data_IF_831347234423
#
_entry.id   IF_831347234423
#
_cell.length_a   1.000
_cell.length_b   1.000
_cell.length_c   1.000
_cell.angle_alpha   90.00
_cell.angle_beta   90.00
_cell.angle_gamma   90.00
#
_symmetry.space_group_name_H-M   'P 1'
#
loop_
_entity.id
_entity.type
_entity.pdbx_description
1 polymer ?
#
# COMPACT_ATOMS: atom_id res chain seq x y z
N UNK A 1 22.66 28.96 -23.07
CA UNK A 1 21.66 28.84 -23.23
C UNK A 1 21.14 26.96 -23.24
N UNK A 2 20.39 27.32 -22.20
CA UNK A 2 19.89 25.72 -21.86
C UNK A 2 18.53 25.43 -22.92
N UNK A 3 18.68 24.66 -23.77
CA UNK A 3 17.54 24.29 -24.78
C UNK A 3 16.08 23.69 -23.81
N UNK A 4 15.45 24.50 -24.75
CA UNK A 4 13.74 23.88 -23.83
C UNK A 4 13.78 22.27 -23.97
N UNK A 5 13.49 21.52 -23.05
CA UNK A 5 13.23 20.17 -23.43
C UNK A 5 11.91 20.02 -23.85
N UNK A 6 11.24 19.99 -25.31
CA UNK A 6 10.29 19.63 -25.38
C UNK A 6 9.38 18.63 -24.75
N UNK A 7 8.29 19.26 -24.43
CA UNK A 7 7.01 17.77 -23.49
C UNK A 7 7.01 16.60 -24.65
N UNK A 8 7.07 16.50 -26.12
CA UNK A 8 6.95 15.59 -26.78
C UNK A 8 7.97 14.65 -26.74
N UNK A 9 9.53 15.34 -26.47
CA UNK A 9 10.55 14.24 -25.49
C UNK A 9 10.46 13.48 -24.48
N UNK A 10 9.83 13.82 -23.80
CA UNK A 10 9.73 13.21 -22.27
C UNK A 10 8.17 12.31 -22.46
N UNK A 11 7.10 12.56 -23.57
CA UNK A 11 6.10 11.31 -23.72
C UNK A 11 7.08 10.46 -24.51
N UNK A 12 7.54 10.52 -25.34
CA UNK A 12 8.65 9.59 -25.79
C UNK A 12 9.58 8.82 -25.37
N UNK A 13 10.28 9.25 -24.11
CA UNK A 13 11.12 8.95 -23.51
C UNK A 13 10.36 7.80 -21.87
N UNK A 14 8.66 8.48 -22.53
CA UNK A 14 7.84 7.93 -21.35
C UNK A 14 7.50 6.44 -22.00
N UNK A 15 7.02 6.90 -23.57
CA UNK A 15 6.77 5.52 -24.05
C UNK A 15 7.77 4.02 -24.53
N UNK A 16 9.14 4.99 -24.56
CA UNK A 16 9.45 3.78 -24.77
C UNK A 16 10.88 3.28 -24.50
N UNK A 17 10.64 3.98 -23.32
CA UNK A 17 11.80 3.92 -22.03
C UNK A 17 11.35 2.98 -20.52
N UNK A 18 10.12 3.29 -20.63
CA UNK A 18 9.55 2.73 -19.44
C UNK A 18 8.42 2.02 -19.57
N UNK A 19 8.31 2.31 -20.99
CA UNK A 19 6.71 0.80 -21.28
C UNK A 19 5.87 1.64 -21.28
N UNK A 20 4.88 2.09 -22.07
CA UNK A 20 3.62 3.19 -21.83
C UNK A 20 2.41 2.05 -21.26
N UNK A 21 2.42 0.99 -21.70
CA UNK A 21 2.18 -0.11 -21.23
C UNK A 21 1.83 -0.52 -19.87
N UNK A 22 2.68 -0.02 -18.55
CA UNK A 22 3.05 -1.26 -17.60
C UNK A 22 3.10 0.31 -16.32
N UNK A 23 2.92 1.69 -16.51
CA UNK A 23 2.69 2.32 -14.80
C UNK A 23 1.43 1.76 -14.71
N UNK A 24 1.05 1.28 -13.63
CA UNK A 24 0.04 0.97 -12.97
C UNK A 24 -1.12 2.18 -12.63
N UNK A 25 -1.96 2.43 -13.53
CA UNK A 25 -2.39 3.81 -13.02
C UNK A 25 -3.00 3.56 -11.95
N UNK A 26 -3.50 4.76 -11.15
CA UNK A 26 -4.11 4.65 -9.81
C UNK A 26 -4.78 4.55 -9.90
N UNK A 27 -5.13 3.49 -8.88
CA UNK A 27 -6.77 2.88 -8.28
C UNK A 27 -7.53 4.33 -8.05
N UNK A 28 -8.66 4.00 -8.66
CA UNK A 28 -10.06 4.98 -7.77
C UNK A 28 -11.31 4.07 -7.44
N UNK A 29 -12.35 4.70 -6.74
CA UNK A 29 -13.54 3.87 -6.60
C UNK A 29 -14.31 4.02 -7.85
N UNK A 30 -14.50 2.37 -7.85
CA UNK A 30 -15.22 2.06 -9.28
C UNK A 30 -14.48 1.66 -10.19
N UNK A 31 -12.97 1.66 -9.93
CA UNK A 31 -12.18 0.40 -10.67
C UNK A 31 -12.15 -0.95 -10.15
N UNK A 32 -11.98 -1.98 -11.05
CA UNK A 32 -12.27 -3.37 -10.42
C UNK A 32 -10.92 -3.55 -9.48
N UNK A 33 -11.59 -4.09 -7.98
CA UNK A 33 -10.60 -4.51 -6.96
C UNK A 33 -9.60 -5.16 -6.79
N UNK A 34 -9.87 -6.20 -7.55
CA UNK A 34 -9.32 -7.38 -7.93
C UNK A 34 -8.97 -7.92 -6.35
N UNK A 35 -8.09 -8.42 -6.26
CA UNK A 35 -7.89 -9.19 -4.68
C UNK A 35 -7.63 -8.27 -3.63
N UNK A 36 -7.87 -7.10 -3.92
CA UNK A 36 -8.08 -5.93 -2.55
C UNK A 36 -8.82 -5.82 -2.16
N UNK A 37 -9.02 -5.75 -0.19
CA UNK A 37 -9.94 -5.61 0.56
C UNK A 37 -9.33 -3.90 0.98
N UNK A 38 -10.91 -3.21 1.96
CA UNK A 38 -11.12 -2.35 1.90
C UNK A 38 -11.04 -2.26 3.68
N UNK A 39 -10.28 -1.66 4.76
CA UNK A 39 -10.54 -1.01 5.78
C UNK A 39 -11.17 0.78 5.77
N UNK A 40 -11.88 1.28 6.53
CA UNK A 40 -12.13 2.01 6.95
C UNK A 40 -11.46 2.58 8.44
N UNK A 41 -10.53 3.52 8.69
CA UNK A 41 -9.95 4.00 9.55
C UNK A 41 -10.55 5.02 10.04
N UNK A 42 -10.19 5.57 11.56
CA UNK A 42 -10.70 7.19 11.83
C UNK A 42 -12.27 7.77 11.81
N UNK A 43 -12.96 6.56 11.62
CA UNK A 43 -14.48 6.69 11.78
C UNK A 43 -15.19 7.30 12.23
N UNK A 44 -14.66 7.15 14.01
CA UNK A 44 -14.50 7.63 14.99
C UNK A 44 -14.07 7.99 15.49
N UNK A 45 -12.95 8.51 14.99
CA UNK A 45 -11.49 9.56 15.62
C UNK A 45 -10.81 9.91 14.64
N UNK A 46 -10.65 11.18 14.23
CA UNK A 46 -9.79 12.05 13.15
C UNK A 46 -8.53 11.18 13.95
N UNK A 47 -7.88 11.18 12.36
CA UNK A 47 -6.44 10.49 12.75
C UNK A 47 -5.26 11.50 12.89
N UNK A 48 -4.87 11.82 13.55
CA UNK A 48 -3.60 12.85 13.67
C UNK A 48 -2.26 12.17 13.57
N UNK A 49 -1.69 12.79 12.33
CA UNK A 49 -0.24 12.44 11.83
C UNK A 49 0.57 13.10 12.73
N UNK A 50 1.77 12.92 12.54
CA UNK A 50 3.21 13.04 13.28
C UNK A 50 3.29 14.55 13.36
N UNK A 51 3.05 15.22 12.13
CA UNK A 51 3.41 16.47 11.60
C UNK A 51 2.41 17.49 12.32
N UNK A 52 1.52 16.84 13.31
CA UNK A 52 0.09 17.92 13.63
C UNK A 52 -1.21 17.51 12.63
N UNK A 53 -1.04 17.71 11.33
CA UNK A 53 -2.47 17.67 9.99
C UNK A 53 -3.02 16.19 10.67
N UNK A 54 -4.75 16.48 10.55
CA UNK A 54 -5.63 15.41 10.55
C UNK A 54 -6.41 15.03 9.54
N UNK A 55 -6.36 13.76 9.60
CA UNK A 55 -7.07 13.19 8.51
C UNK A 55 -8.17 12.58 9.21
N UNK A 56 -9.38 12.94 8.05
CA UNK A 56 -10.94 12.39 8.76
C UNK A 56 -11.51 11.22 8.63
N UNK A 57 -11.26 10.68 7.60
CA UNK A 57 -11.25 9.61 6.86
C UNK A 57 -10.66 9.22 6.48
N UNK A 58 -9.95 7.73 6.79
CA UNK A 58 -8.59 7.18 5.73
C UNK A 58 -9.48 5.77 5.37
N UNK A 59 -9.07 5.41 4.18
CA UNK A 59 -9.48 4.16 3.76
C UNK A 59 -7.58 3.60 3.26
N UNK A 60 -7.72 1.92 4.05
CA UNK A 60 -6.83 1.84 3.48
C UNK A 60 -6.84 0.66 2.92
N UNK A 61 -6.34 0.12 1.87
CA UNK A 61 -6.10 -0.89 0.84
C UNK A 61 -5.58 -1.92 1.80
N UNK A 62 -5.53 -3.22 1.49
CA UNK A 62 -4.60 -4.44 1.48
C UNK A 62 -4.66 -6.18 1.31
N UNK A 63 -4.08 -6.53 0.71
CA UNK A 63 -4.35 -7.73 0.67
C UNK A 63 -3.55 -9.14 1.70
N UNK A 64 -3.97 -10.26 1.55
CA UNK A 64 -4.05 -11.39 2.55
C UNK A 64 -3.84 -12.38 2.08
N UNK A 65 -3.17 -13.47 2.35
CA UNK A 65 -3.17 -14.62 1.84
C UNK A 65 -2.48 -15.61 2.83
N UNK A 66 -3.06 -17.15 2.80
CA UNK A 66 -2.87 -17.80 3.74
C UNK A 66 -3.92 -17.93 4.60
N UNK A 67 -3.81 -18.61 5.78
CA UNK A 67 -5.04 -18.60 6.94
C UNK A 67 -4.46 -17.97 8.67
N UNK A 68 -5.40 -17.46 9.34
CA UNK A 68 -4.58 -16.94 10.48
C UNK A 68 -5.27 -17.96 11.35
N UNK A 69 -3.85 -18.33 11.90
CA UNK A 69 -4.00 -19.65 13.17
C UNK A 69 -5.14 -19.06 13.96
N UNK A 70 -5.88 -20.18 14.91
CA UNK A 70 -6.68 -19.71 15.99
C UNK A 70 -6.18 -18.82 16.97
N UNK A 71 -4.49 -18.99 17.36
CA UNK A 71 -3.56 -18.08 18.31
C UNK A 71 -3.71 -16.45 17.72
N UNK A 72 -3.33 -16.49 16.39
CA UNK A 72 -3.18 -15.06 15.51
C UNK A 72 -1.59 -14.90 15.85
N UNK A 73 -1.37 -15.77 15.94
CA UNK A 73 0.76 -16.09 16.07
C UNK A 73 1.26 -16.35 14.50
N UNK A 74 0.96 -16.48 13.49
CA UNK A 74 1.47 -16.90 12.24
C UNK A 74 1.49 -15.68 11.38
N UNK A 75 0.98 -14.32 11.71
CA UNK A 75 0.20 -13.52 10.85
C UNK A 75 2.31 -12.83 10.65
N UNK A 76 2.56 -12.40 9.17
CA UNK A 76 3.64 -11.81 8.85
C UNK A 76 3.36 -10.62 8.09
N UNK A 77 3.31 -9.94 8.14
CA UNK A 77 3.48 -8.30 7.48
C UNK A 77 4.48 -8.12 6.58
N UNK A 78 4.25 -7.76 5.54
CA UNK A 78 4.80 -7.80 4.38
C UNK A 78 4.90 -6.04 3.75
N UNK A 79 5.90 -5.39 3.64
CA UNK A 79 6.13 -3.84 3.86
C UNK A 79 6.33 -3.44 2.29
N UNK A 80 5.89 -3.18 1.67
CA UNK A 80 5.96 -2.82 0.53
C UNK A 80 7.09 -1.40 -0.14
N UNK A 81 7.98 -1.44 -0.73
CA UNK A 81 8.81 -0.25 -1.47
C UNK A 81 8.10 0.82 -2.12
N UNK A 82 8.16 1.83 -2.05
CA UNK A 82 8.03 3.71 -2.60
C UNK A 82 6.95 3.27 -3.72
N UNK A 83 7.44 2.03 -4.62
CA UNK A 83 7.06 2.10 -6.33
C UNK A 83 6.10 0.55 -5.79
N UNK A 84 5.86 0.31 -5.26
CA UNK A 84 4.85 -1.06 -4.91
C UNK A 84 3.29 -0.87 -4.25
N UNK A 85 3.16 -1.86 -4.24
CA UNK A 85 1.72 -1.90 -3.32
C UNK A 85 1.23 -2.39 -2.44
N UNK A 86 -0.26 -3.16 -2.86
CA UNK A 86 -0.32 -4.42 -1.53
C UNK A 86 -0.43 -5.87 -2.43
N UNK A 87 0.05 -5.86 -3.39
CA UNK A 87 -0.09 -6.89 -4.37
C UNK A 87 0.74 -7.69 -4.45
N UNK A 88 1.61 -7.65 -3.17
CA UNK A 88 3.04 -8.68 -3.44
C UNK A 88 3.07 -10.34 -3.65
N UNK A 89 1.69 -10.90 -4.21
CA UNK A 89 1.82 -11.96 -4.75
C UNK A 89 0.08 -12.46 -5.27
N UNK A 90 0.39 -12.88 -6.53
CA UNK A 90 -0.54 -13.21 -7.49
C UNK A 90 -0.37 -13.15 -8.31
N UNK A 91 -1.50 -13.86 -9.45
CA UNK A 91 -1.75 -12.91 -11.13
C UNK A 91 -2.19 -12.06 -11.19
N UNK A 92 -1.47 -11.15 -12.57
CA UNK A 92 -2.16 -10.65 -12.98
C UNK A 92 -4.06 -10.57 -13.19
N UNK A 93 -4.73 -9.37 -13.27
CA UNK A 93 -5.91 -9.75 -13.58
C UNK A 93 -6.81 -7.98 -13.39
N UNK A 94 -8.19 -8.19 -13.72
CA UNK A 94 -8.60 -6.91 -13.44
C UNK A 94 -8.09 -6.39 -12.08
N UNK A 95 -7.93 -4.72 -12.34
CA UNK A 95 -7.53 -3.94 -11.09
C UNK A 95 -5.96 -4.21 -10.38
N UNK A 96 -5.01 -5.32 -11.21
CA UNK A 96 -3.88 -5.60 -10.44
C UNK A 96 -3.38 -6.16 -11.95
N UNK A 97 -2.54 -4.84 -12.70
CA UNK A 97 -2.10 -4.91 -14.45
C UNK A 97 -0.63 -5.39 -14.17
N UNK A 98 -0.44 -5.90 -12.88
CA UNK A 98 1.14 -6.45 -13.25
C UNK A 98 0.99 -7.91 -12.08
N UNK A 99 1.54 -8.58 -12.34
CA UNK A 99 1.69 -9.93 -11.25
C UNK A 99 2.51 -9.26 -9.87
N UNK A 100 2.03 -9.90 -8.68
CA UNK A 100 2.59 -10.11 -7.59
C UNK A 100 4.30 -9.54 -7.49
N UNK A 101 4.53 -8.53 -6.55
CA UNK A 101 5.87 -7.80 -7.15
C UNK A 101 7.29 -9.39 -6.04
N UNK A 102 6.53 -10.15 -5.29
CA UNK A 102 7.43 -10.89 -5.05
C UNK A 102 6.88 -12.56 -4.94
N UNK A 103 6.07 -12.74 -6.42
CA UNK A 103 5.97 -14.25 -6.91
C UNK A 103 7.02 -14.92 -6.39
N UNK A 104 7.15 -16.24 -6.44
CA UNK A 104 8.59 -16.79 -6.36
C UNK A 104 8.98 -17.05 -4.49
N UNK A 105 8.75 -15.63 -3.64
CA UNK A 105 9.16 -15.35 -2.44
C UNK A 105 8.25 -15.67 -1.64
N UNK A 106 6.82 -15.88 -1.87
CA UNK A 106 5.38 -15.77 -1.84
C UNK A 106 4.74 -16.79 -2.02
N UNK A 107 4.50 -17.91 -1.33
CA UNK A 107 3.24 -18.35 -1.67
C UNK A 107 3.51 -20.31 -0.88
N UNK A 108 2.79 -21.36 -1.75
CA UNK A 108 2.76 -22.47 -1.15
C UNK A 108 4.40 -23.31 -1.15
N UNK A 109 5.14 -23.68 -0.20
CA UNK A 109 6.45 -23.84 0.19
C UNK A 109 7.34 -23.38 -0.48
N UNK A 110 6.98 -21.40 -0.77
CA UNK A 110 8.18 -21.09 -0.48
C UNK A 110 9.09 -20.44 0.33
N UNK A 111 9.56 -18.98 0.38
CA UNK A 111 10.32 -18.74 2.09
C UNK A 111 9.24 -18.44 2.49
N UNK A 112 8.20 -17.06 1.86
CA UNK A 112 7.17 -16.90 3.13
C UNK A 112 6.03 -17.78 2.52
N UNK A 113 5.88 -19.15 3.00
CA UNK A 113 5.02 -20.19 3.34
C UNK A 113 3.49 -19.83 3.21
N UNK A 114 2.76 -19.73 2.48
CA UNK A 114 1.41 -19.26 2.93
C UNK A 114 0.61 -20.53 3.63
N UNK A 115 1.04 -21.75 3.04
CA UNK A 115 1.11 -23.10 3.88
C UNK A 115 0.80 -23.00 5.17
N UNK A 116 1.42 -22.08 5.89
CA UNK A 116 1.82 -22.24 7.13
C UNK A 116 1.69 -20.52 7.80
N UNK A 117 1.47 -19.56 7.11
CA UNK A 117 1.49 -18.11 7.46
C UNK A 117 0.44 -17.24 6.82
N UNK A 118 0.14 -16.48 7.73
CA UNK A 118 -0.83 -15.64 7.19
C UNK A 118 -0.40 -14.20 6.79
N UNK A 119 -0.41 -14.37 5.54
CA UNK A 119 0.29 -13.30 5.40
C UNK A 119 -0.80 -11.50 5.19
N UNK A 120 0.09 -10.53 5.27
CA UNK A 120 -0.77 -9.62 5.09
C UNK A 120 0.27 -8.17 4.59
N UNK A 121 -0.14 -7.55 3.21
CA UNK A 121 0.43 -6.15 2.64
C UNK A 121 -0.51 -5.09 2.67
N UNK A 122 -0.15 -3.77 3.19
CA UNK A 122 -1.13 -3.41 3.72
C UNK A 122 -0.48 -2.41 2.22
N UNK A 123 -1.52 -1.24 1.49
CA UNK A 123 -0.96 -0.59 0.88
C UNK A 123 -0.88 0.84 1.45
N UNK A 124 0.35 1.86 1.50
CA UNK A 124 0.52 2.64 2.53
C UNK A 124 -0.29 3.56 2.72
N UNK A 125 -0.95 4.54 3.66
CA UNK A 125 -1.46 6.10 3.33
C UNK A 125 -0.33 6.82 2.77
N UNK A 126 -1.18 7.66 1.82
CA UNK A 126 -0.43 8.13 0.67
C UNK A 126 0.30 7.90 -0.38
N UNK A 127 -0.41 6.54 -0.52
CA UNK A 127 -0.37 5.74 -1.82
C UNK A 127 -1.25 5.77 -2.53
N UNK A 128 -1.02 5.29 -3.67
CA UNK A 128 -1.82 5.43 -4.95
C UNK A 128 -2.61 3.81 -5.94
N UNK A 129 -2.93 2.91 -4.70
CA UNK A 129 -3.47 2.24 -4.95
C UNK A 129 -4.69 1.71 -3.98
N UNK A 130 -5.11 2.24 -3.68
CA UNK A 130 -6.90 1.97 -3.20
C UNK A 130 -6.60 2.69 -1.11
N UNK A 131 -5.80 2.89 -1.09
CA UNK A 131 -5.63 3.78 0.69
C UNK A 131 -5.67 5.63 0.40
N UNK A 132 -6.01 5.56 1.36
CA UNK A 132 -6.13 7.40 0.89
C UNK A 132 -4.14 7.76 0.94
N UNK A 133 -4.84 9.00 -0.09
CA UNK A 133 -3.31 9.79 -0.86
C UNK A 133 -3.72 10.79 -1.21
N UNK A 134 -3.19 11.50 -1.85
CA UNK A 134 -3.23 12.92 -2.97
C UNK A 134 -4.47 12.45 -4.20
N UNK A 135 -4.27 11.21 -4.42
CA UNK A 135 -5.59 10.84 -5.76
C UNK A 135 -7.04 10.97 -4.75
N UNK A 136 -7.29 10.81 -3.52
CA UNK A 136 -8.15 10.76 -2.96
C UNK A 136 -9.05 11.98 -2.72
N UNK A 137 -10.47 11.94 -2.57
CA UNK A 137 -11.13 12.84 -2.41
C UNK A 137 -10.69 13.58 -0.84
N UNK A 138 -10.55 14.82 -0.89
CA UNK A 138 -10.77 15.54 0.44
C UNK A 138 -12.60 16.17 0.58
N UNK A 139 -12.54 15.00 1.91
CA UNK A 139 -14.27 15.68 2.02
C UNK A 139 -14.52 16.96 2.42
N UNK A 140 -13.23 17.93 2.47
CA UNK A 140 -13.55 19.07 2.70
C UNK A 140 -14.12 20.00 1.88
N UNK A 141 -13.68 19.78 0.41
CA UNK A 141 -13.50 20.48 -0.51
C UNK A 141 -14.06 19.12 -2.17
N UNK A 142 -14.75 18.32 -1.75
CA UNK A 142 -14.80 17.35 -2.57
C UNK A 142 -14.09 17.13 -4.25
N UNK A 143 -12.98 17.25 -3.86
CA UNK A 143 -12.17 17.55 -5.06
C UNK A 143 -11.02 16.57 -4.57
N UNK A 144 -9.96 16.00 -5.34
CA UNK A 144 -8.81 15.07 -5.02
C UNK A 144 -8.08 16.25 -3.99
N UNK A 145 -7.37 15.94 -2.97
CA UNK A 145 -6.43 16.53 -2.27
C UNK A 145 -4.92 17.23 -2.77
N UNK A 146 -4.83 16.25 -3.83
CA UNK A 146 -3.34 16.89 -4.84
C UNK A 146 -2.37 17.02 -3.77
N UNK A 147 -1.38 18.46 -4.28
CA UNK A 147 -0.60 18.97 -3.54
C UNK A 147 -1.38 19.46 -1.94
N UNK A 148 -2.32 19.46 -1.49
CA UNK A 148 -2.15 19.69 -0.13
C UNK A 148 -2.82 18.29 0.29
N UNK A 149 -2.41 17.30 0.25
CA UNK A 149 -2.43 16.28 0.99
C UNK A 149 -1.33 16.33 1.99
N UNK A 150 -1.46 16.50 3.33
CA UNK A 150 -0.56 15.96 4.56
C UNK A 150 0.59 15.01 4.16
N UNK A 151 1.76 15.71 4.75
CA UNK A 151 2.90 15.14 4.93
C UNK A 151 2.77 13.59 5.75
N UNK A 152 2.79 12.40 5.22
CA UNK A 152 2.96 11.30 6.08
C UNK A 152 4.39 11.11 6.41
N UNK A 153 4.56 10.17 7.40
CA UNK A 153 5.68 9.99 8.45
C UNK A 153 5.76 8.44 8.05
N UNK A 154 6.95 7.92 8.06
CA UNK A 154 6.82 6.12 8.31
C UNK A 154 6.60 5.84 9.44
N UNK A 155 6.44 6.27 10.46
CA UNK A 155 5.44 6.40 11.98
C UNK A 155 3.72 6.53 11.05
N UNK A 156 2.99 7.25 10.60
CA UNK A 156 1.68 7.45 10.55
C UNK A 156 1.57 6.32 9.61
N UNK A 157 2.24 5.71 8.25
CA UNK A 157 2.23 4.13 8.08
C UNK A 157 2.08 3.15 8.62
N UNK A 158 3.29 3.11 9.74
CA UNK A 158 3.19 2.00 10.64
C UNK A 158 2.14 1.96 11.39
N UNK A 159 1.36 3.09 12.21
CA UNK A 159 0.62 3.75 12.75
C UNK A 159 -1.02 2.95 12.00
N UNK A 160 -1.20 3.27 10.78
CA UNK A 160 -2.14 3.14 9.86
C UNK A 160 -1.92 1.18 9.74
N UNK A 161 -0.69 0.99 9.44
CA UNK A 161 -0.76 -0.75 9.76
C UNK A 161 -0.88 -1.50 10.87
N UNK A 162 -1.02 -0.72 11.85
CA UNK A 162 -1.49 -1.30 13.20
C UNK A 162 -2.94 -1.26 13.35
N UNK A 163 -3.30 -0.22 12.74
CA UNK A 163 -5.17 -0.58 13.16
C UNK A 163 -5.61 -1.50 11.91
N UNK A 164 -4.93 -1.40 10.90
CA UNK A 164 -5.67 -2.65 9.64
C UNK A 164 -5.08 -4.09 10.98
N UNK A 165 -4.18 -4.44 11.62
CA UNK A 165 -3.39 -5.48 11.85
C UNK A 165 -4.81 -6.04 13.02
N UNK A 166 -5.43 -4.70 14.09
CA UNK A 166 -6.55 -4.93 14.94
C UNK A 166 -7.55 -4.90 14.44
N UNK A 167 -8.01 -4.36 13.37
CA UNK A 167 -9.08 -4.79 11.86
C UNK A 167 -9.11 -6.22 11.67
N UNK A 168 -8.15 -6.68 11.92
CA UNK A 168 -7.55 -8.61 11.49
C UNK A 168 -7.52 -9.42 12.71
N UNK A 169 -7.57 -8.54 13.69
CA UNK A 169 -8.33 -9.72 14.95
C UNK A 169 -5.98 -10.19 15.15
N UNK A 170 -5.48 -9.22 14.60
CA UNK A 170 -3.80 -9.70 14.98
C UNK A 170 -2.97 -8.32 16.00
N UNK A 171 -3.07 -9.70 17.55
CA UNK A 171 -2.23 -8.69 18.28
C UNK A 171 -0.99 -8.84 18.53
N UNK A 172 0.28 -9.41 17.36
CA UNK A 172 1.50 -10.24 17.22
C UNK A 172 1.73 -9.99 15.95
N UNK A 173 2.94 -9.84 15.62
CA UNK A 173 3.09 -10.24 14.44
C UNK A 173 4.02 -11.16 14.57
N UNK A 174 4.24 -12.74 13.89
CA UNK A 174 5.44 -13.26 13.85
C UNK A 174 6.50 -12.98 13.40
N UNK A 175 6.35 -11.78 12.47
CA UNK A 175 7.45 -11.24 11.60
C UNK A 175 7.28 -10.20 11.05
N UNK A 176 8.04 -9.23 10.77
CA UNK A 176 7.66 -8.04 9.65
C UNK A 176 9.01 -7.97 8.63
N UNK A 177 8.21 -7.93 7.69
CA UNK A 177 9.52 -8.24 6.37
C UNK A 177 9.49 -6.90 5.56
N UNK A 178 10.34 -6.09 4.52
CA UNK A 178 10.22 -5.22 3.30
C UNK A 178 11.83 -4.96 3.35
N UNK A 179 11.52 -4.21 1.83
CA UNK A 179 13.06 -3.65 1.46
C UNK A 179 12.68 -2.46 0.82
N UNK A 180 13.66 -1.51 1.14
CA UNK A 180 14.45 0.25 0.65
C UNK A 180 12.33 0.87 1.88
N UNK A 181 11.74 1.27 0.95
CA UNK A 181 10.99 2.07 1.94
C UNK A 181 10.17 1.32 3.08
N UNK A 182 10.03 -0.31 2.27
CA UNK A 182 9.21 -1.53 3.10
C UNK A 182 10.41 -1.59 4.55
N UNK A 183 11.58 -1.59 4.30
CA UNK A 183 12.66 -1.78 5.50
C UNK A 183 12.70 -0.49 6.18
N UNK A 184 12.28 0.41 5.80
CA UNK A 184 12.09 1.54 6.99
C UNK A 184 10.53 1.29 7.72
N UNK A 185 9.83 0.58 7.42
CA UNK A 185 8.43 0.32 8.10
C UNK A 185 8.89 -0.90 8.66
N UNK A 186 9.70 -1.30 8.60
CA UNK A 186 9.85 -2.34 9.59
C UNK A 186 11.14 -2.28 10.56
N UNK A 187 12.09 -1.26 10.66
CA UNK A 187 12.98 -0.88 11.70
C UNK A 187 11.62 0.42 12.24
N UNK A 188 10.90 1.25 12.33
CA UNK A 188 9.55 1.44 12.75
C UNK A 188 8.73 0.74 13.52
N UNK A 189 8.35 -0.66 13.30
CA UNK A 189 7.96 -1.60 13.79
C UNK A 189 8.61 -1.87 15.22
N UNK A 190 9.55 -1.97 15.38
CA UNK A 190 10.73 -2.47 15.49
C UNK A 190 10.87 -1.23 16.83
N UNK A 191 10.76 -0.11 17.01
CA UNK A 191 11.34 1.13 17.62
C UNK A 191 9.80 1.12 18.95
#
# INVERSE_FOLDING_TARGET
MIGKTDLSDLKWLAKNVIGSDSVPERWRPGDPEGDRRFVELAAERPFVLEGGDVLSHITMAYETWGELSPGADNAILVCHALTGDAHAFGESGPGQPTPGWWNGVIGPGCGLDTDRYFLVCVNVLGGCQGSTGPSSTDPSTGSPYGSSFPTVTVRDIVRCQAAVADHLGIQRWHSVVGGSMGGMQVLEWGA
#
